data_IF_381454233530
#
_entry.id   IF_381454233530
#
_cell.length_a   1.000
_cell.length_b   1.000
_cell.length_c   1.000
_cell.angle_alpha   90.00
_cell.angle_beta   90.00
_cell.angle_gamma   90.00
#
_symmetry.space_group_name_H-M   'P 1'
#
loop_
_entity.id
_entity.type
_entity.pdbx_description
1 polymer ?
#
# COMPACT_ATOMS: atom_id res chain seq x y z
N UNK A 1 15.24 -24.04 -10.01
CA UNK A 1 14.83 -25.64 -9.02
C UNK A 1 13.17 -25.69 -8.62
N UNK A 2 13.09 -25.33 -7.48
CA UNK A 2 11.80 -25.73 -7.12
C UNK A 2 10.76 -24.96 -8.12
N UNK A 3 10.75 -24.02 -8.72
CA UNK A 3 9.46 -23.54 -9.86
C UNK A 3 9.48 -24.41 -10.62
N UNK A 4 10.56 -25.14 -11.27
CA UNK A 4 10.80 -26.40 -12.41
C UNK A 4 10.02 -27.25 -11.91
N UNK A 5 10.19 -28.09 -10.59
CA UNK A 5 9.41 -29.16 -10.16
C UNK A 5 8.28 -28.99 -10.43
N UNK A 6 7.66 -27.82 -9.59
CA UNK A 6 6.36 -27.13 -9.40
C UNK A 6 5.64 -26.92 -10.77
N UNK A 7 5.68 -26.70 -11.59
CA UNK A 7 5.21 -26.58 -12.98
C UNK A 7 5.80 -27.70 -14.32
N UNK A 8 6.88 -28.52 -13.82
CA UNK A 8 7.20 -29.56 -14.96
C UNK A 8 7.96 -29.14 -15.78
N UNK A 9 8.56 -27.54 -16.42
CA UNK A 9 9.09 -27.13 -17.20
C UNK A 9 10.24 -26.25 -16.53
N UNK A 10 11.08 -26.26 -17.46
CA UNK A 10 12.49 -25.35 -16.85
C UNK A 10 12.38 -24.03 -17.26
N UNK A 11 12.98 -22.86 -16.11
CA UNK A 11 12.97 -21.19 -16.09
C UNK A 11 13.21 -21.10 -17.23
N UNK A 12 12.84 -19.61 -17.97
CA UNK A 12 13.52 -19.04 -18.63
C UNK A 12 13.23 -17.74 -18.24
N UNK A 13 14.62 -16.78 -18.63
CA UNK A 13 14.25 -15.43 -17.74
C UNK A 13 13.63 -14.82 -19.24
N UNK A 14 13.49 -15.23 -20.57
CA UNK A 14 12.23 -14.86 -21.61
C UNK A 14 10.85 -14.75 -21.05
N UNK A 15 10.82 -15.62 -19.94
CA UNK A 15 8.92 -15.55 -19.26
C UNK A 15 9.19 -14.48 -18.88
N UNK A 16 9.90 -13.85 -18.28
CA UNK A 16 9.52 -12.30 -17.63
C UNK A 16 10.20 -11.06 -19.45
N UNK A 17 11.60 -11.11 -19.09
CA UNK A 17 11.68 -10.19 -20.29
C UNK A 17 10.78 -10.33 -21.80
N UNK A 18 10.44 -11.07 -22.00
CA UNK A 18 9.41 -11.31 -23.46
C UNK A 18 7.31 -10.30 -23.03
N UNK A 19 7.49 -10.85 -21.70
CA UNK A 19 6.58 -9.53 -20.99
C UNK A 19 6.04 -8.38 -21.48
N UNK A 20 7.18 -7.94 -21.75
CA UNK A 20 7.09 -6.06 -21.81
C UNK A 20 7.77 -5.85 -20.79
N UNK A 21 8.64 -6.19 -19.80
CA UNK A 21 9.21 -5.53 -18.93
C UNK A 21 10.57 -4.51 -18.54
N UNK A 22 11.17 -4.65 -19.76
CA UNK A 22 11.85 -4.29 -20.29
C UNK A 22 11.72 -2.99 -21.64
N UNK A 23 10.21 -2.96 -22.03
CA UNK A 23 9.93 -2.60 -23.30
C UNK A 23 8.41 -2.42 -23.44
N UNK A 24 7.99 -1.08 -24.57
CA UNK A 24 7.07 -0.51 -24.44
C UNK A 24 5.52 -0.83 -24.54
N UNK A 25 5.44 -2.31 -25.04
CA UNK A 25 4.59 -2.87 -26.03
C UNK A 25 3.92 -3.81 -24.96
N UNK A 26 2.78 -3.58 -24.94
CA UNK A 26 1.76 -4.13 -24.28
C UNK A 26 1.43 -5.80 -24.71
N UNK A 27 1.74 -6.62 -23.73
CA UNK A 27 1.64 -8.03 -23.97
C UNK A 27 0.75 -8.74 -23.49
N UNK A 28 0.08 -9.66 -23.78
CA UNK A 28 -0.71 -10.15 -23.15
C UNK A 28 0.16 -11.72 -22.20
N UNK A 29 -0.18 -11.74 -20.93
CA UNK A 29 0.81 -12.58 -19.81
C UNK A 29 0.64 -13.93 -20.39
N UNK A 30 1.85 -14.66 -21.09
CA UNK A 30 2.16 -15.90 -21.30
C UNK A 30 1.54 -16.86 -20.14
N UNK A 31 1.19 -18.42 -20.44
CA UNK A 31 1.26 -19.27 -19.32
C UNK A 31 2.17 -18.95 -18.23
N UNK A 32 3.47 -19.00 -19.02
CA UNK A 32 4.52 -19.57 -18.10
C UNK A 32 5.22 -18.37 -17.41
N UNK A 33 4.69 -17.11 -17.58
CA UNK A 33 4.40 -16.11 -16.71
C UNK A 33 3.90 -16.04 -15.39
N UNK A 34 2.77 -16.06 -15.91
CA UNK A 34 1.86 -16.59 -15.07
C UNK A 34 1.50 -17.42 -14.16
N UNK A 35 2.46 -18.60 -14.46
CA UNK A 35 3.27 -20.09 -13.86
C UNK A 35 4.09 -19.19 -12.31
N UNK A 36 4.79 -18.53 -13.38
CA UNK A 36 5.66 -17.66 -12.62
C UNK A 36 5.50 -16.63 -11.55
N UNK A 37 4.42 -16.22 -11.45
CA UNK A 37 4.09 -15.05 -10.69
C UNK A 37 3.01 -15.89 -10.05
N UNK A 38 2.45 -16.86 -9.89
CA UNK A 38 1.74 -17.74 -9.09
C UNK A 38 2.81 -18.31 -8.19
N UNK A 39 4.04 -18.23 -8.75
CA UNK A 39 4.97 -19.37 -7.56
C UNK A 39 5.45 -18.16 -6.59
N UNK A 40 6.02 -17.27 -7.48
CA UNK A 40 6.62 -16.42 -6.73
C UNK A 40 5.65 -16.04 -5.25
N UNK A 41 4.43 -15.33 -5.79
CA UNK A 41 3.36 -15.09 -4.32
C UNK A 41 2.74 -16.51 -3.74
N UNK A 42 3.20 -17.39 -3.66
CA UNK A 42 3.10 -18.58 -2.81
C UNK A 42 4.62 -18.97 -1.86
N UNK A 43 5.58 -18.55 -2.42
CA UNK A 43 6.61 -18.50 -1.45
C UNK A 43 6.82 -17.40 -1.40
N UNK A 44 6.54 -16.23 -1.41
CA UNK A 44 6.84 -14.93 -0.59
C UNK A 44 5.84 -15.00 0.36
N UNK A 45 4.93 -15.54 0.60
CA UNK A 45 3.75 -15.72 1.06
C UNK A 45 4.41 -16.64 2.42
N UNK A 46 4.53 -17.66 1.99
CA UNK A 46 5.51 -18.74 3.04
C UNK A 46 6.22 -18.10 3.97
N UNK A 47 7.30 -17.59 2.69
CA UNK A 47 8.44 -17.37 3.89
C UNK A 47 8.02 -15.98 5.12
N UNK A 48 7.29 -15.05 4.42
CA UNK A 48 6.35 -14.31 5.65
C UNK A 48 5.54 -14.36 6.65
N UNK A 49 5.01 -15.49 6.06
CA UNK A 49 4.11 -16.40 7.41
C UNK A 49 5.55 -17.26 8.42
N UNK A 50 6.46 -17.43 8.05
CA UNK A 50 7.42 -17.71 8.34
C UNK A 50 8.15 -17.01 9.77
N UNK A 51 8.43 -15.61 9.13
CA UNK A 51 8.42 -14.89 9.68
C UNK A 51 7.63 -13.76 11.23
N UNK A 52 6.15 -14.21 10.66
CA UNK A 52 5.16 -13.78 11.40
C UNK A 52 5.04 -14.64 12.46
N UNK A 53 5.17 -16.30 12.27
CA UNK A 53 4.78 -17.20 13.32
C UNK A 53 6.11 -17.11 14.71
N UNK A 54 7.35 -16.76 13.88
CA UNK A 54 8.21 -16.12 14.96
C UNK A 54 8.00 -15.07 15.83
N UNK A 55 7.73 -14.08 15.31
CA UNK A 55 7.00 -12.60 16.09
C UNK A 55 6.04 -13.27 17.07
N UNK A 56 4.32 -14.30 16.47
CA UNK A 56 3.50 -14.62 17.71
C UNK A 56 4.37 -15.48 18.23
N UNK A 57 5.55 -16.35 17.86
CA UNK A 57 5.66 -17.09 19.00
C UNK A 57 6.58 -16.24 20.54
N UNK A 58 6.83 -15.30 20.22
CA UNK A 58 7.52 -14.28 21.46
C UNK A 58 6.07 -13.24 21.71
N UNK A 59 4.68 -13.37 21.34
CA UNK A 59 3.23 -12.87 22.13
C UNK A 59 3.67 -11.21 21.93
N UNK A 60 3.89 -11.25 20.41
CA UNK A 60 4.15 -10.02 19.83
C UNK A 60 3.12 -10.15 18.44
N UNK A 61 2.52 -8.84 18.20
CA UNK A 61 2.02 -8.29 16.77
C UNK A 61 2.77 -8.07 15.38
N UNK A 62 2.39 -8.53 14.55
CA UNK A 62 3.26 -8.64 13.50
C UNK A 62 3.01 -7.54 12.27
N UNK A 63 4.09 -6.69 12.11
CA UNK A 63 3.08 -5.87 11.53
C UNK A 63 3.81 -5.47 10.07
N UNK A 64 3.24 -4.98 8.75
CA UNK A 64 4.47 -4.98 7.85
C UNK A 64 3.59 -3.81 7.01
N UNK A 65 5.01 -3.06 6.56
CA UNK A 65 4.58 -2.18 5.67
C UNK A 65 4.83 -2.67 4.16
N UNK A 66 3.37 -2.04 3.09
CA UNK A 66 3.33 -2.18 2.41
C UNK A 66 3.57 -1.29 1.65
N UNK A 67 4.69 -1.23 0.61
CA UNK A 67 4.39 -0.41 -0.72
C UNK A 67 3.96 -0.34 -1.35
N UNK A 68 3.87 0.20 -2.83
CA UNK A 68 2.92 0.54 -3.41
C UNK A 68 2.73 -0.54 -5.10
N UNK A 69 4.13 -1.19 -4.72
CA UNK A 69 4.43 -2.13 -5.59
C UNK A 69 4.73 -3.41 -5.37
N UNK A 70 4.20 -4.49 -4.12
CA UNK A 70 4.86 -5.53 -3.90
C UNK A 70 4.31 -7.01 -4.50
N UNK A 71 5.07 -7.11 -5.18
CA UNK A 71 4.89 -8.29 -5.94
C UNK A 71 4.67 -9.93 -5.04
N UNK A 72 3.66 -10.11 -5.27
CA UNK A 72 3.69 -11.55 -4.32
C UNK A 72 3.22 -11.37 -2.80
N UNK A 73 3.08 -9.82 -2.80
CA UNK A 73 2.28 -9.65 -1.32
C UNK A 73 0.74 -8.93 -1.46
N UNK A 74 0.12 -8.88 -2.67
CA UNK A 74 -0.78 -8.17 -2.85
C UNK A 74 -2.25 -8.31 -1.56
N UNK A 75 -2.41 -7.55 -1.46
CA UNK A 75 -3.84 -7.78 -0.42
C UNK A 75 -5.24 -8.40 -0.48
N UNK A 76 -5.27 -8.47 -1.33
CA UNK A 76 -6.18 -8.95 -1.86
C UNK A 76 -6.41 -10.29 -3.20
N UNK A 77 -5.16 -11.00 -2.88
CA UNK A 77 -4.54 -12.41 -3.40
C UNK A 77 -5.23 -13.23 -2.09
N UNK A 78 -5.06 -14.15 -2.67
CA UNK A 78 -5.71 -15.44 -1.25
C UNK A 78 -4.61 -15.72 -0.63
N UNK A 79 -3.49 -15.85 -1.29
CA UNK A 79 -1.92 -16.12 -0.25
C UNK A 79 -1.76 -15.08 0.75
N UNK A 80 -2.31 -13.96 0.24
CA UNK A 80 -1.71 -12.74 1.67
C UNK A 80 -2.73 -13.14 2.92
N UNK A 81 -4.30 -13.60 2.69
CA UNK A 81 -4.54 -14.11 4.48
C UNK A 81 -3.63 -14.97 5.05
N UNK A 82 -2.80 -16.05 4.17
CA UNK A 82 -2.41 -17.34 4.78
C UNK A 82 -1.70 -16.46 6.14
N UNK A 83 -0.39 -15.35 5.38
CA UNK A 83 0.22 -14.91 6.56
C UNK A 83 0.09 -14.81 7.50
N UNK A 84 -0.83 -14.21 7.91
CA UNK A 84 -1.33 -14.01 9.42
C UNK A 84 -1.14 -12.75 10.22
N UNK A 85 -0.68 -11.52 9.63
CA UNK A 85 -0.42 -10.41 9.84
C UNK A 85 -1.45 -9.92 10.59
N UNK A 86 -1.25 -8.76 11.53
CA UNK A 86 -1.86 -8.56 12.73
C UNK A 86 -2.22 -6.88 12.06
N UNK A 87 -1.52 -6.16 11.60
CA UNK A 87 -1.62 -4.81 10.78
C UNK A 87 -0.53 -4.86 9.41
N UNK A 88 -1.23 -4.02 8.63
CA UNK A 88 -0.28 -3.46 7.52
C UNK A 88 -0.57 -1.93 7.53
N UNK A 89 0.63 -1.48 6.91
CA UNK A 89 1.00 0.02 7.22
C UNK A 89 1.23 0.70 5.57
N UNK A 90 0.58 1.27 5.58
CA UNK A 90 1.16 1.91 3.90
C UNK A 90 1.13 3.77 4.01
N UNK A 91 1.55 4.34 2.86
CA UNK A 91 1.61 5.85 3.08
C UNK A 91 -0.03 6.14 2.39
N UNK A 92 -0.02 6.73 3.61
CA UNK A 92 -1.84 7.64 2.61
C UNK A 92 -1.30 8.82 2.77
N UNK A 93 -0.49 9.46 1.36
CA UNK A 93 -0.26 10.42 0.92
C UNK A 93 -1.43 10.91 -0.20
N UNK A 94 -2.82 10.54 -0.48
CA UNK A 94 -3.72 10.59 -0.51
C UNK A 94 -5.13 9.90 -0.32
N UNK A 95 -6.45 10.54 -1.02
CA UNK A 95 -7.36 9.77 -0.36
C UNK A 95 -7.82 8.56 -1.10
N UNK A 96 -7.53 7.89 -2.09
CA UNK A 96 -6.84 6.60 -2.57
C UNK A 96 -6.39 5.62 -2.09
N UNK A 97 -5.16 6.06 -2.09
CA UNK A 97 -4.39 5.01 -1.40
C UNK A 97 -4.66 4.76 -0.03
N UNK A 98 -5.22 5.51 1.03
CA UNK A 98 -6.07 5.66 2.55
C UNK A 98 -7.06 4.91 2.17
N UNK A 99 -7.97 4.75 1.38
CA UNK A 99 -9.00 4.11 1.08
C UNK A 99 -8.68 2.53 0.64
N UNK A 100 -7.63 2.33 -0.07
CA UNK A 100 -7.13 0.80 -0.52
C UNK A 100 -6.75 -0.02 0.72
N UNK A 101 -5.64 0.95 1.87
CA UNK A 101 -5.63 0.20 2.74
C UNK A 101 -6.80 0.34 3.74
N UNK A 102 -7.67 1.18 3.91
CA UNK A 102 -8.94 0.87 4.97
C UNK A 102 -9.57 -0.82 4.33
N UNK A 103 -9.92 -1.02 3.27
CA UNK A 103 -10.32 -2.07 2.40
C UNK A 103 -9.74 -3.27 2.70
N UNK A 104 -8.42 -3.35 2.82
CA UNK A 104 -7.49 -4.27 3.67
C UNK A 104 -8.13 -5.54 4.65
N UNK A 105 -8.45 -6.66 4.20
CA UNK A 105 -8.96 -7.84 4.83
C UNK A 105 -8.11 -8.54 5.62
N UNK A 106 -8.63 -9.56 6.45
CA UNK A 106 -7.96 -11.03 6.86
C UNK A 106 -6.30 -10.29 7.40
N UNK A 107 -6.57 -8.19 8.43
CA UNK A 107 -5.70 -7.92 9.58
C UNK A 107 -6.65 -7.03 10.73
N UNK A 108 -5.99 -7.31 11.58
CA UNK A 108 -6.83 -6.93 12.91
C UNK A 108 -6.91 -5.17 12.65
N UNK A 109 -5.18 -4.00 12.30
CA UNK A 109 -5.66 -2.85 11.57
C UNK A 109 -4.74 -2.49 11.09
N UNK A 110 -5.22 -1.33 9.97
CA UNK A 110 -4.86 -0.83 9.01
C UNK A 110 -4.49 0.41 9.42
N UNK A 111 -3.18 0.96 9.31
CA UNK A 111 -1.88 1.98 9.71
C UNK A 111 -1.69 3.10 8.24
N UNK A 112 -2.40 4.14 8.44
CA UNK A 112 -1.12 5.00 7.84
C UNK A 112 -0.43 5.55 8.27
N UNK A 113 0.98 5.53 7.28
CA UNK A 113 2.10 6.76 7.56
C UNK A 113 1.75 7.76 6.85
N UNK A 114 1.93 8.79 7.88
CA UNK A 114 1.80 9.73 7.64
C UNK A 114 3.31 10.42 6.98
N UNK A 115 3.13 11.48 6.27
CA UNK A 115 4.40 12.19 5.47
C UNK A 115 5.33 11.24 5.29
N UNK A 116 4.87 10.08 4.54
CA UNK A 116 6.02 9.27 4.17
C UNK A 116 7.74 9.28 3.47
N UNK A 117 8.16 10.79 3.83
CA UNK A 117 9.04 11.02 3.11
C UNK A 117 10.10 10.30 3.53
N UNK A 118 11.04 9.77 2.81
CA UNK A 118 12.43 9.29 2.90
C UNK A 118 13.26 10.24 2.71
N UNK A 119 13.94 10.93 3.39
CA UNK A 119 15.04 11.78 3.39
C UNK A 119 15.27 12.62 1.73
N UNK A 120 16.13 13.46 2.51
CA UNK A 120 16.32 14.91 2.96
C UNK A 120 15.35 15.74 2.72
N UNK A 121 13.85 15.10 1.45
CA UNK A 121 13.48 16.12 0.74
C UNK A 121 13.29 17.55 1.27
N UNK A 122 12.44 17.83 2.89
CA UNK A 122 11.65 18.43 3.32
C UNK A 122 12.58 18.59 5.16
N UNK A 123 13.27 17.79 5.28
CA UNK A 123 13.96 18.22 6.31
C UNK A 123 15.84 18.59 6.16
N UNK A 124 15.11 19.99 6.08
CA UNK A 124 17.00 20.25 5.53
C UNK A 124 16.80 21.68 5.52
N UNK A 125 18.15 22.34 6.00
CA UNK A 125 17.86 24.21 5.82
C UNK A 125 17.11 24.45 4.57
N UNK A 126 15.91 25.77 4.85
CA UNK A 126 15.32 25.85 4.12
C UNK A 126 13.83 25.02 3.68
N UNK A 127 13.85 23.80 4.18
CA UNK A 127 12.72 23.05 3.40
C UNK A 127 11.69 23.43 5.02
N UNK A 128 10.29 22.54 4.37
CA UNK A 128 9.20 23.27 4.86
C UNK A 128 8.52 22.13 5.46
N UNK A 129 8.69 21.25 5.75
CA UNK A 129 8.24 19.92 7.13
C UNK A 129 6.39 20.27 7.23
N UNK A 130 6.28 21.41 7.37
CA UNK A 130 4.92 21.52 8.38
C UNK A 130 4.05 21.63 6.87
N UNK A 131 4.57 23.01 6.01
CA UNK A 131 3.67 23.09 4.98
C UNK A 131 3.58 21.37 4.13
N UNK A 132 4.61 20.61 3.98
CA UNK A 132 4.17 19.14 3.46
C UNK A 132 3.26 18.51 4.11
N UNK A 133 3.20 18.74 5.28
CA UNK A 133 2.45 17.62 6.71
C UNK A 133 1.17 18.03 6.48
N UNK A 134 1.03 19.46 6.26
CA UNK A 134 -0.63 20.51 5.77
C UNK A 134 -0.94 19.77 4.92
N UNK A 135 -0.01 19.69 4.11
CA UNK A 135 -0.70 19.23 2.72
C UNK A 135 -1.43 17.90 3.05
N UNK A 136 -0.31 17.14 3.40
CA UNK A 136 -0.76 15.78 3.18
C UNK A 136 -2.14 15.54 4.02
N UNK A 137 -2.25 15.96 5.22
CA UNK A 137 -3.26 16.07 6.04
C UNK A 137 -4.84 16.16 5.94
N UNK A 138 -4.81 17.26 5.32
CA UNK A 138 -5.75 17.80 4.20
C UNK A 138 -6.55 16.93 3.00
N UNK A 139 -5.70 16.02 2.73
CA UNK A 139 -6.19 14.88 1.56
C UNK A 139 -6.22 13.46 2.46
N UNK A 140 -5.36 13.35 3.00
CA UNK A 140 -5.75 12.08 3.94
C UNK A 140 -6.96 11.85 4.94
N UNK A 141 -7.35 13.40 5.35
CA UNK A 141 -8.77 13.24 6.41
C UNK A 141 -10.05 13.14 5.91
N UNK A 142 -9.86 13.81 4.56
CA UNK A 142 -11.10 13.47 3.82
C UNK A 142 -11.76 12.05 3.21
N UNK A 143 -10.34 11.26 2.91
CA UNK A 143 -10.57 9.85 3.48
C UNK A 143 -10.84 8.89 4.34
N UNK A 144 -10.85 9.48 5.73
CA UNK A 144 -10.80 9.14 6.78
C UNK A 144 -12.05 8.88 7.19
N UNK A 145 -12.84 10.24 6.92
CA UNK A 145 -14.19 10.36 7.20
C UNK A 145 -15.41 9.11 6.52
N UNK A 146 -15.14 8.42 5.55
CA UNK A 146 -15.48 7.70 4.64
C UNK A 146 -14.59 6.02 4.57
N UNK A 147 -13.33 5.99 4.98
CA UNK A 147 -12.80 4.77 5.05
C UNK A 147 -11.51 4.68 6.57
N UNK A 148 -12.17 4.42 7.62
CA UNK A 148 -11.59 4.53 8.44
C UNK A 148 -10.14 3.90 8.68
N UNK A 149 -9.16 4.14 8.66
CA UNK A 149 -7.61 2.96 9.22
C UNK A 149 -8.11 3.43 10.59
N UNK A 150 -7.32 2.26 10.97
CA UNK A 150 -7.57 2.15 12.92
C UNK A 150 -6.01 3.55 13.35
N UNK A 151 -5.36 2.97 12.66
CA UNK A 151 -3.83 3.75 13.25
C UNK A 151 -3.49 4.72 12.49
N UNK A 152 -2.63 5.74 12.94
CA UNK A 152 -2.18 6.57 11.87
C UNK A 152 -0.97 7.23 13.24
N UNK A 153 -0.01 7.62 12.36
CA UNK A 153 1.38 7.71 12.07
C UNK A 153 2.38 8.57 11.29
N UNK A 154 3.57 9.42 12.17
CA UNK A 154 4.27 9.50 11.92
C UNK A 154 5.80 8.80 10.93
N UNK A 155 5.91 8.56 9.57
CA UNK A 155 6.44 7.60 9.10
C UNK A 155 7.89 7.86 8.11
N UNK A 156 8.38 8.63 9.13
CA UNK A 156 9.89 8.97 8.30
C UNK A 156 11.20 8.32 9.55
N UNK A 157 12.64 9.05 9.17
CA UNK A 157 13.39 8.80 10.38
C UNK A 157 13.22 9.98 11.49
N UNK A 158 12.70 9.56 12.58
CA UNK A 158 12.44 10.54 13.63
C UNK A 158 13.65 11.43 14.06
N UNK A 159 14.78 10.64 14.24
CA UNK A 159 16.01 11.41 14.47
C UNK A 159 16.31 12.60 13.56
N UNK A 160 15.88 12.52 12.59
CA UNK A 160 15.62 14.03 11.93
C UNK A 160 13.75 14.97 12.14
N UNK A 161 13.18 14.44 12.18
CA UNK A 161 11.89 14.96 12.57
C UNK A 161 12.17 15.57 13.99
N UNK A 162 12.67 15.17 14.69
CA UNK A 162 13.45 15.96 15.91
C UNK A 162 13.87 17.38 16.11
N UNK A 163 14.85 17.37 15.25
CA UNK A 163 15.54 18.84 14.35
C UNK A 163 14.52 19.67 14.21
N UNK A 164 13.22 19.82 13.63
CA UNK A 164 12.05 20.49 13.86
C UNK A 164 10.85 20.61 14.76
N UNK A 165 10.86 21.04 16.03
CA UNK A 165 10.21 20.83 16.88
C UNK A 165 8.79 21.24 16.24
N UNK A 166 8.78 22.67 15.56
CA UNK A 166 7.28 22.75 15.43
C UNK A 166 6.38 21.74 14.16
N UNK A 167 7.26 20.95 13.41
CA UNK A 167 6.25 19.55 12.84
C UNK A 167 6.31 18.50 13.94
N UNK A 168 7.05 18.60 14.87
CA UNK A 168 6.92 17.61 15.66
C UNK A 168 5.25 17.71 16.57
N UNK A 169 5.60 18.83 17.12
CA UNK A 169 4.09 19.35 17.38
C UNK A 169 2.95 19.76 16.85
N UNK A 170 3.19 19.68 15.15
CA UNK A 170 2.35 19.74 13.98
C UNK A 170 1.45 18.38 14.18
N UNK A 171 2.42 17.44 14.35
CA UNK A 171 2.15 15.91 14.09
C UNK A 171 1.63 15.46 14.99
N UNK A 172 1.55 15.81 16.55
CA UNK A 172 0.88 15.91 17.79
C UNK A 172 -0.26 16.24 17.41
N UNK A 173 -0.55 17.44 16.91
CA UNK A 173 -1.59 18.05 16.91
C UNK A 173 -2.88 16.84 15.66
N UNK A 174 -2.03 16.02 14.69
CA UNK A 174 -3.06 15.80 13.61
C UNK A 174 -3.33 14.34 14.58
N UNK A 175 -2.40 13.62 15.35
CA UNK A 175 -2.62 12.77 16.50
C UNK A 175 -3.59 13.06 17.15
N UNK A 176 -4.22 13.97 17.53
CA UNK A 176 -4.67 14.18 18.32
C UNK A 176 -6.33 14.96 17.51
N UNK A 177 -6.14 15.10 16.36
CA UNK A 177 -7.67 15.36 15.54
C UNK A 177 -7.93 14.18 15.04
N UNK A 178 -6.95 13.21 14.88
CA UNK A 178 -7.36 12.04 14.16
C UNK A 178 -7.73 11.07 15.40
N UNK A 179 -7.51 11.02 16.56
CA UNK A 179 -8.09 10.68 17.32
C UNK A 179 -9.78 11.09 17.86
N UNK A 180 -9.98 11.97 17.95
CA UNK A 180 -11.32 13.19 18.00
C UNK A 180 -11.93 12.51 16.70
N UNK A 181 -11.93 12.25 15.76
CA UNK A 181 -12.20 11.95 14.18
C UNK A 181 -12.59 10.52 14.43
N UNK A 182 -11.93 9.54 14.95
CA UNK A 182 -11.72 8.06 14.77
C UNK A 182 -12.93 7.52 15.95
N UNK A 183 -12.74 8.63 16.93
CA UNK A 183 -13.95 8.05 18.07
C UNK A 183 -15.40 8.65 17.74
N UNK A 184 -14.94 9.32 17.12
CA UNK A 184 -16.55 9.93 16.59
C UNK A 184 -17.12 9.37 15.57
N UNK A 185 -16.51 8.56 14.93
CA UNK A 185 -17.12 7.98 13.58
C UNK A 185 -16.90 6.26 13.87
N UNK A 186 -16.50 5.73 14.78
CA UNK A 186 -16.68 4.74 15.22
C UNK A 186 -18.24 4.31 16.11
N UNK A 187 -18.82 2.57 15.01
CA UNK A 187 -19.84 1.98 15.11
C UNK A 187 -21.17 3.40 14.39
N UNK A 188 -20.24 4.48 13.56
CA UNK A 188 -21.33 5.07 12.39
C UNK A 188 -21.24 4.81 11.24
N UNK A 189 -21.63 4.59 10.79
CA UNK A 189 -21.75 4.02 8.78
C UNK A 189 -22.37 5.61 8.09
N UNK A 190 -21.34 5.77 7.21
CA UNK A 190 -21.39 7.12 6.92
C UNK A 190 -22.31 7.32 6.08
N UNK A 191 -23.44 8.18 5.37
CA UNK A 191 -24.37 7.91 4.54
C UNK A 191 -23.26 8.26 3.59
N UNK A 192 -23.18 7.40 2.14
CA UNK A 192 -22.73 7.41 0.96
C UNK A 192 -23.70 7.28 -0.07
N UNK A 193 -23.61 8.31 -1.01
CA UNK A 193 -24.67 8.51 -2.17
C UNK A 193 -24.27 7.16 -3.00
N UNK A 194 -24.49 5.82 -3.21
CA UNK A 194 -24.65 4.76 -4.06
C UNK A 194 -24.63 4.70 -5.69
N UNK A 195 -24.36 5.57 -6.26
CA UNK A 195 -24.77 5.68 -7.48
C UNK A 195 -23.47 5.47 -8.15
N UNK A 196 -22.31 4.91 -8.25
CA UNK A 196 -21.37 4.72 -8.75
C UNK A 196 -20.46 4.05 -8.42
N UNK A 197 -20.50 2.44 -8.79
CA UNK A 197 -19.57 1.29 -8.68
C UNK A 197 -18.47 1.46 -9.38
N UNK A 198 -16.78 1.04 -8.98
CA UNK A 198 -15.64 1.16 -9.46
C UNK A 198 -15.43 -0.08 -9.53
N UNK A 199 -15.18 -0.92 -10.09
CA UNK A 199 -14.98 -2.34 -9.92
C UNK A 199 -13.03 -1.94 -9.97
N UNK A 200 -12.69 -2.46 -8.43
CA UNK A 200 -11.24 -3.19 -8.46
C UNK A 200 -10.87 -4.18 -8.54
N UNK A 201 -9.81 -4.30 -9.84
CA UNK A 201 -9.45 -5.44 -10.11
C UNK A 201 -7.72 -5.66 -9.32
N UNK A 202 -7.97 -4.75 -8.19
CA UNK A 202 -6.19 -4.51 -7.55
C UNK A 202 -5.34 -5.56 -7.43
N UNK A 203 -5.26 -6.83 -6.90
CA UNK A 203 -4.58 -7.82 -7.22
C UNK A 203 -4.08 -7.96 -8.42
N UNK A 204 -4.94 -8.45 -9.21
CA UNK A 204 -4.44 -8.85 -11.19
C UNK A 204 -4.01 -7.55 -11.65
N UNK A 205 -4.31 -6.31 -11.91
CA UNK A 205 -3.93 -5.21 -12.25
C UNK A 205 -2.66 -4.78 -11.68
N UNK A 206 -1.89 -5.00 -10.08
CA UNK A 206 -1.29 -4.34 -10.13
C UNK A 206 -0.22 -5.51 -10.51
N UNK A 207 -0.02 -6.86 -10.36
CA UNK A 207 0.78 -7.50 -11.12
C UNK A 207 1.32 -6.93 -12.77
N UNK A 208 0.20 -6.70 -13.17
CA UNK A 208 0.26 -6.22 -14.55
C UNK A 208 1.08 -4.65 -14.62
N UNK A 209 0.65 -4.00 -14.19
CA UNK A 209 1.23 -2.47 -13.65
C UNK A 209 2.78 -3.00 -13.22
N UNK A 210 3.16 -3.67 -12.68
CA UNK A 210 4.32 -4.01 -12.31
C UNK A 210 5.14 -4.59 -13.76
N UNK A 211 4.55 -4.83 -14.87
CA UNK A 211 5.14 -5.20 -16.17
C UNK A 211 5.28 -3.83 -17.05
N UNK A 212 4.90 -2.96 -16.84
CA UNK A 212 4.30 -1.98 -17.86
C UNK A 212 5.18 -0.61 -16.94
N UNK A 213 5.79 -1.11 -15.92
CA UNK A 213 6.40 -0.01 -15.22
C UNK A 213 7.54 0.97 -16.22
N UNK A 214 7.75 -0.07 -16.94
CA UNK A 214 8.76 1.11 -17.89
C UNK A 214 8.30 1.67 -18.84
N UNK A 215 8.94 3.12 -19.19
CA UNK A 215 7.98 4.48 -20.15
C UNK A 215 7.11 4.99 -19.88
N UNK A 216 6.48 5.05 -18.72
CA UNK A 216 5.54 6.16 -18.42
C UNK A 216 3.77 5.36 -18.36
N UNK A 217 3.79 4.50 -18.59
CA UNK A 217 2.65 3.29 -19.30
C UNK A 217 1.93 3.70 -17.65
N UNK A 218 2.75 3.09 -16.80
CA UNK A 218 2.37 3.17 -15.32
C UNK A 218 1.80 4.28 -15.22
N UNK A 219 2.35 5.82 -14.95
CA UNK A 219 1.54 6.53 -14.92
C UNK A 219 0.12 6.73 -15.20
N UNK A 220 0.12 6.42 -16.84
CA UNK A 220 -1.11 6.25 -17.38
C UNK A 220 -2.43 6.03 -16.49
N UNK A 221 -1.94 4.86 -16.39
CA UNK A 221 -2.84 3.12 -15.26
C UNK A 221 -3.37 3.85 -13.91
N UNK A 222 -2.32 4.69 -13.33
CA UNK A 222 -2.76 4.91 -11.81
C UNK A 222 -3.25 6.33 -12.10
N UNK A 223 -2.66 7.33 -12.80
CA UNK A 223 -3.93 8.49 -13.02
C UNK A 223 -5.63 7.68 -13.16
N UNK A 224 -5.47 6.62 -14.61
CA UNK A 224 -6.80 6.40 -14.56
C UNK A 224 -7.86 5.67 -13.57
N UNK A 225 -7.09 5.06 -12.76
CA UNK A 225 -7.26 4.11 -11.70
C UNK A 225 -7.29 5.01 -10.57
N UNK A 226 -6.71 5.81 -9.98
CA UNK A 226 -6.43 7.16 -8.45
C UNK A 226 -7.16 7.97 -8.94
N UNK A 227 -7.13 8.13 -9.93
CA UNK A 227 -8.01 9.56 -10.31
C UNK A 227 -9.29 9.80 -10.32
N UNK A 228 -10.07 8.35 -10.82
CA UNK A 228 -11.78 8.07 -10.57
C UNK A 228 -11.80 7.68 -9.67
N UNK A 229 -11.22 7.06 -8.12
CA UNK A 229 -11.37 6.99 -6.69
C UNK A 229 -11.24 8.44 -6.43
N UNK A 230 -10.51 9.29 -6.53
CA UNK A 230 -10.53 10.59 -5.94
C UNK A 230 -11.01 11.42 -6.42
N UNK A 231 -11.70 11.70 -7.97
CA UNK A 231 -12.87 12.05 -8.29
C UNK A 231 -14.43 11.82 -7.93
N UNK A 232 -14.71 10.43 -7.35
CA UNK A 232 -15.38 10.36 -6.69
C UNK A 232 -15.45 10.61 -5.02
N UNK A 233 -14.74 10.79 -4.27
CA UNK A 233 -14.25 10.89 -3.24
C UNK A 233 -14.47 12.06 -2.58
N UNK A 234 -13.94 13.41 -3.14
CA UNK A 234 -14.32 14.77 -3.13
C UNK A 234 -15.55 15.27 -2.41
#
# INVERSE_FOLDING_TARGET
KQFEKEVGYKFRPEFIIDQGYMNNTYRIPSKEFKDFQAFQRREVAKLAKEMVDIVHEYGKEAMMFMGDHWIGMEPFMDEFASIGLDAVVGSVGNGATLRLFSDIKNVKYTEGRFLPYFFPDVFHEGGDPIYEAKVNWVTARRAILRSPIQRIGYGGYLKLALQFPDFVDYIEGVCDEFRTLYDNIQGVTPYCVKKVAVLNCWGKMRSWANHMVHHGLYYRQNYSYFGIIEALSG
#
